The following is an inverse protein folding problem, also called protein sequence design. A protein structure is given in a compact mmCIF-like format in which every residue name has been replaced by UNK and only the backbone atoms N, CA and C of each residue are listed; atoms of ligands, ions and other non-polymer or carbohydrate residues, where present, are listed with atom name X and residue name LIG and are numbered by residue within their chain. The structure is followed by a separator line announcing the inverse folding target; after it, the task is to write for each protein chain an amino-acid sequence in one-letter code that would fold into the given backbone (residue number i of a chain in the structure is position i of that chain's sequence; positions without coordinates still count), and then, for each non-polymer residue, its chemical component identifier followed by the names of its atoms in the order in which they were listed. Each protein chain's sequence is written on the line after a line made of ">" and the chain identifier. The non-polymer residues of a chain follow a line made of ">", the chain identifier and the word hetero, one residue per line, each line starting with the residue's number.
data_IF_084758575403
#
_entry.id   IF_084758575403
#
_cell.length_a   1.000
_cell.length_b   1.000
_cell.length_c   1.000
_cell.angle_alpha   90.00
_cell.angle_beta   90.00
_cell.angle_gamma   90.00
#
_symmetry.space_group_name_H-M   'P 1'
#
loop_
_entity.id
_entity.type
_entity.pdbx_description
1 polymer ?
#
# COMPACT_ATOMS: atom_id res chain seq x y z
N UNK A 1 -18.32 -12.64 -21.82
CA UNK A 1 -17.13 -12.18 -21.78
C UNK A 1 -16.81 -11.32 -23.10
N UNK A 2 -17.31 -10.01 -22.48
CA UNK A 2 -17.55 -8.96 -23.91
C UNK A 2 -16.52 -8.08 -23.27
N UNK A 3 -15.63 -7.85 -22.20
CA UNK A 3 -14.54 -7.37 -21.75
C UNK A 3 -12.67 -7.10 -22.11
N UNK A 4 -12.03 -6.43 -22.89
CA UNK A 4 -10.85 -6.66 -23.55
C UNK A 4 -9.94 -6.93 -21.88
N UNK A 5 -8.95 -7.97 -22.77
CA UNK A 5 -7.67 -7.83 -21.36
C UNK A 5 -7.34 -6.25 -20.91
N UNK A 6 -7.63 -5.91 -19.76
CA UNK A 6 -6.82 -4.71 -19.16
C UNK A 6 -5.49 -4.77 -18.73
N UNK A 7 -4.95 -3.40 -18.75
CA UNK A 7 -3.54 -3.86 -18.00
C UNK A 7 -3.47 -3.75 -16.70
N UNK A 8 -2.30 -4.52 -16.16
CA UNK A 8 -1.89 -4.64 -14.57
C UNK A 8 -1.90 -3.60 -13.97
N UNK A 9 -2.69 -2.88 -12.88
CA UNK A 9 -2.97 -2.20 -11.91
C UNK A 9 -1.25 -1.87 -11.64
N UNK A 10 -1.30 -0.26 -11.07
CA UNK A 10 -0.22 0.36 -10.30
C UNK A 10 0.93 -0.77 -9.60
N UNK A 11 1.58 -0.90 -9.81
CA UNK A 11 3.03 -1.61 -8.78
C UNK A 11 2.99 -3.44 -9.17
N UNK A 12 1.95 -3.52 -9.67
CA UNK A 12 1.55 -5.06 -10.11
C UNK A 12 2.30 -5.30 -11.66
N UNK A 13 2.51 -6.79 -12.14
CA UNK A 13 3.09 -7.28 -13.72
C UNK A 13 2.24 -8.69 -13.70
N UNK A 14 2.39 -8.93 -14.99
CA UNK A 14 2.12 -10.58 -15.55
C UNK A 14 3.11 -10.66 -16.91
N UNK A 15 3.36 -11.78 -17.25
CA UNK A 15 4.24 -12.42 -17.85
C UNK A 15 3.85 -13.49 -18.67
N UNK A 16 2.48 -13.94 -18.18
CA UNK A 16 1.79 -14.68 -18.51
C UNK A 16 0.20 -14.34 -19.62
N UNK A 17 0.39 -14.71 -20.76
CA UNK A 17 -0.47 -14.81 -21.68
C UNK A 17 -1.77 -15.45 -21.01
N UNK A 18 -3.10 -14.63 -21.33
CA UNK A 18 -4.68 -15.01 -20.77
C UNK A 18 -4.48 -14.91 -18.93
N UNK A 19 -3.32 -14.28 -18.34
CA UNK A 19 -3.45 -14.42 -16.35
C UNK A 19 -4.99 -13.38 -16.59
N UNK A 20 -5.54 -13.95 -15.22
CA UNK A 20 -7.10 -14.07 -14.86
C UNK A 20 -6.12 -12.61 -13.15
N UNK A 21 -5.04 -12.50 -12.98
CA UNK A 21 -4.39 -11.81 -12.07
C UNK A 21 -3.05 -11.54 -12.11
N UNK A 22 -2.58 -10.16 -11.57
CA UNK A 22 -1.48 -9.53 -11.83
C UNK A 22 -0.90 -10.22 -10.45
N UNK A 23 0.32 -10.58 -10.82
CA UNK A 23 1.09 -10.49 -9.18
C UNK A 23 2.14 -9.06 -8.73
N UNK A 24 1.90 -8.79 -7.34
CA UNK A 24 3.55 -7.83 -7.34
C UNK A 24 4.03 -7.41 -7.52
N UNK A 25 4.81 -6.49 -7.67
CA UNK A 25 6.13 -6.28 -8.15
C UNK A 25 6.95 -6.38 -6.58
N UNK A 26 8.02 -6.51 -6.42
CA UNK A 26 9.07 -6.58 -5.16
C UNK A 26 8.57 -5.85 -4.41
N UNK A 27 8.80 -6.07 -3.23
CA UNK A 27 8.53 -4.92 -2.33
C UNK A 27 7.16 -3.86 -2.04
N UNK A 28 6.25 -4.80 -2.83
CA UNK A 28 4.50 -4.40 -2.93
C UNK A 28 3.49 -5.42 -2.70
N UNK A 29 2.42 -5.57 -2.11
CA UNK A 29 1.98 -6.42 -2.09
C UNK A 29 0.18 -5.74 -1.95
N UNK A 30 -0.50 -7.21 -1.63
CA UNK A 30 -2.12 -6.87 -1.23
C UNK A 30 -2.53 -7.04 -0.35
N UNK A 31 -4.08 -6.95 0.66
CA UNK A 31 -4.23 -7.15 1.76
C UNK A 31 -5.29 -8.72 1.19
N UNK A 32 -5.70 -9.71 2.16
CA UNK A 32 -6.47 -10.62 1.48
C UNK A 32 -7.31 -10.15 1.12
N UNK A 33 -8.17 -8.97 1.69
CA UNK A 33 -9.39 -8.82 1.69
C UNK A 33 -9.78 -7.61 0.22
N UNK A 34 -8.63 -7.43 -0.33
CA UNK A 34 -8.16 -6.33 -1.66
C UNK A 34 -8.58 -7.22 -2.62
N UNK A 35 -9.22 -6.34 -3.73
CA UNK A 35 -9.55 -7.14 -4.96
C UNK A 35 -8.58 -7.10 -6.07
N UNK A 36 -8.28 -8.39 -7.41
CA UNK A 36 -7.34 -8.68 -7.59
C UNK A 36 -6.86 -7.19 -8.96
N UNK A 37 -7.96 -6.55 -9.11
CA UNK A 37 -7.63 -5.25 -9.93
C UNK A 37 -7.22 -4.03 -9.22
N UNK A 38 -7.42 -4.06 -7.71
CA UNK A 38 -6.69 -3.24 -7.08
C UNK A 38 -5.19 -3.10 -7.17
N UNK A 39 -4.56 -1.65 -7.15
CA UNK A 39 -3.17 -1.60 -7.32
C UNK A 39 -2.28 -2.16 -5.83
N UNK A 40 -1.59 -2.70 -6.32
CA UNK A 40 -0.48 -3.06 -4.88
C UNK A 40 0.09 -2.40 -4.48
N UNK A 41 0.23 -2.07 -2.92
CA UNK A 41 0.67 -1.18 -2.33
C UNK A 41 1.74 -1.11 -1.41
N UNK A 42 2.70 -0.60 -0.34
CA UNK A 42 3.97 -0.92 -0.27
C UNK A 42 3.49 0.12 1.67
N UNK A 43 4.64 -0.56 2.53
CA UNK A 43 4.38 0.50 3.62
C UNK A 43 4.92 1.30 3.36
N UNK A 44 3.86 2.47 4.30
CA UNK A 44 4.12 3.60 4.07
C UNK A 44 5.71 4.33 5.20
N UNK A 45 6.14 5.54 4.57
CA UNK A 45 7.12 6.22 5.41
C UNK A 45 6.42 6.02 7.04
N UNK A 46 7.59 6.52 8.14
CA UNK A 46 7.57 6.85 9.31
C UNK A 46 6.66 7.98 9.13
N UNK A 47 5.86 8.30 10.31
CA UNK A 47 5.47 9.59 10.63
C UNK A 47 6.12 10.60 10.69
N UNK A 48 5.76 12.07 10.18
CA UNK A 48 6.52 12.91 10.96
C UNK A 48 6.03 13.94 11.76
N UNK A 49 7.16 15.07 11.80
CA UNK A 49 6.96 15.68 12.64
C UNK A 49 6.60 15.11 14.51
N UNK A 50 7.32 13.83 15.01
CA UNK A 50 7.17 13.63 16.31
C UNK A 50 6.91 14.62 17.43
N UNK A 51 6.71 15.05 18.32
CA UNK A 51 6.75 15.62 19.09
C UNK A 51 6.55 15.06 20.56
N UNK A 52 7.08 15.06 21.42
CA UNK A 52 6.98 14.08 22.85
C UNK A 52 6.53 15.08 23.78
N UNK A 53 5.67 15.25 24.62
CA UNK A 53 5.65 15.76 26.15
C UNK A 53 5.40 14.99 27.17
N UNK A 54 5.66 15.45 28.47
CA UNK A 54 5.40 14.63 29.84
C UNK A 54 4.89 15.44 30.79
N UNK A 55 3.90 15.30 31.05
CA UNK A 55 3.06 15.27 31.94
C UNK A 55 3.18 14.93 33.42
N UNK A 56 3.86 15.32 34.47
CA UNK A 56 4.37 14.42 35.39
C UNK A 56 5.31 13.00 35.09
N UNK A 57 4.01 11.63 35.38
CA UNK A 57 4.86 10.77 34.58
C UNK A 57 3.68 10.01 33.48
N UNK A 58 3.21 10.26 33.01
CA UNK A 58 2.42 10.56 31.48
C UNK A 58 3.06 11.09 30.57
N UNK A 59 3.30 10.34 29.34
CA UNK A 59 3.92 10.97 28.11
C UNK A 59 2.96 10.93 27.02
N UNK A 60 2.55 12.27 26.54
CA UNK A 60 2.15 12.60 25.29
C UNK A 60 2.88 12.49 23.93
N UNK A 61 2.43 11.49 22.85
CA UNK A 61 3.29 11.78 22.06
C UNK A 61 2.22 12.03 21.02
N UNK A 62 2.56 13.32 19.64
CA UNK A 62 1.69 13.84 18.77
C UNK A 62 2.78 14.03 17.71
N UNK A 63 2.13 13.71 15.79
CA UNK A 63 2.57 12.97 14.86
C UNK A 63 2.04 13.73 13.78
N UNK A 64 2.34 13.88 12.73
CA UNK A 64 1.85 13.72 11.54
C UNK A 64 1.79 12.88 10.81
N UNK A 65 1.12 12.51 9.54
CA UNK A 65 0.90 11.44 8.92
C UNK A 65 2.02 11.09 7.98
N UNK A 66 2.61 9.77 7.76
CA UNK A 66 3.80 9.60 6.49
C UNK A 66 3.58 10.61 5.42
N UNK A 67 4.57 10.41 4.49
CA UNK A 67 5.08 11.55 3.63
C UNK A 67 3.90 11.38 2.75
N UNK A 68 3.87 9.34 2.15
CA UNK A 68 3.46 9.00 1.11
C UNK A 68 2.16 8.15 1.18
N UNK A 69 1.27 8.72 2.76
CA UNK A 69 -0.10 8.09 2.43
C UNK A 69 -1.07 8.74 1.53
#
# INVERSE_FOLDING_TARGET
>A
GDEGCVHCPINSRTTSEGATNCVCRNGYYRADADPVDMPCTTIPSAPQSVISSVNETSLMLEWTPPRDS
#
